data_IF_852182532909
#
_entry.id   IF_852182532909
#
_cell.length_a   1.000
_cell.length_b   1.000
_cell.length_c   1.000
_cell.angle_alpha   90.00
_cell.angle_beta   90.00
_cell.angle_gamma   90.00
#
_symmetry.space_group_name_H-M   'P 1'
#
loop_
_entity.id
_entity.type
_entity.pdbx_description
1 polymer ?
#
# COMPACT_ATOMS: atom_id res chain seq x y z
N UNK A 1 2.03 -5.08 -8.67
CA UNK A 1 2.83 -4.78 -7.33
C UNK A 1 1.88 -4.24 -6.26
N UNK A 2 1.85 -5.40 -5.32
CA UNK A 2 1.16 -4.75 -3.71
C UNK A 2 2.76 -4.82 -2.90
N UNK A 3 2.32 -3.36 -2.28
CA UNK A 3 3.77 -3.20 -1.40
C UNK A 3 3.46 -2.79 0.32
N UNK A 4 4.06 -3.17 1.22
CA UNK A 4 3.75 -2.89 2.15
C UNK A 4 4.96 -2.92 3.50
N UNK A 5 4.87 -1.95 4.02
CA UNK A 5 5.57 -1.84 5.41
C UNK A 5 4.98 -1.31 5.93
N UNK A 6 5.61 -1.85 7.66
CA UNK A 6 4.69 -0.58 8.99
C UNK A 6 5.85 0.22 9.35
N UNK A 7 6.58 0.44 8.76
CA UNK A 7 7.52 1.46 8.96
C UNK A 7 7.47 2.55 7.93
N UNK A 8 6.88 4.11 8.43
CA UNK A 8 6.94 4.97 7.29
C UNK A 8 7.97 5.66 6.32
N UNK A 9 9.33 5.71 6.94
CA UNK A 9 9.89 6.28 5.87
C UNK A 9 10.57 5.17 4.65
N UNK A 10 10.31 3.98 5.25
CA UNK A 10 10.23 2.93 4.49
C UNK A 10 9.05 2.79 3.10
N UNK A 11 7.81 3.21 3.64
CA UNK A 11 7.09 3.09 2.88
C UNK A 11 6.64 4.58 2.00
N UNK A 12 7.16 5.63 2.65
CA UNK A 12 7.23 6.59 1.33
C UNK A 12 8.18 6.05 0.60
N UNK A 13 10.09 6.03 0.69
CA UNK A 13 10.67 5.60 -0.35
C UNK A 13 10.05 4.71 -1.35
N UNK A 14 9.43 3.90 -1.06
CA UNK A 14 8.86 2.78 -1.94
C UNK A 14 7.67 3.40 -3.02
N UNK A 15 6.72 4.22 -2.34
CA UNK A 15 6.27 4.83 -2.99
C UNK A 15 6.50 5.25 -3.74
N UNK A 16 7.44 6.64 -3.63
CA UNK A 16 7.84 7.28 -4.38
C UNK A 16 8.54 6.91 -5.69
N UNK A 17 9.31 5.82 -5.56
CA UNK A 17 9.65 5.14 -6.72
C UNK A 17 8.41 4.17 -7.41
N UNK A 18 7.81 3.91 -7.05
CA UNK A 18 6.78 3.48 -8.31
C UNK A 18 5.75 4.73 -8.38
N UNK A 19 5.60 5.50 -7.71
CA UNK A 19 4.78 7.15 -8.49
C UNK A 19 5.70 7.67 -9.59
N UNK A 20 7.23 7.68 -9.16
CA UNK A 20 8.08 8.21 -10.50
C UNK A 20 7.65 7.26 -11.70
N UNK A 21 7.31 6.12 -12.02
CA UNK A 21 7.45 5.08 -13.14
C UNK A 21 5.93 5.20 -13.30
N UNK A 22 5.09 6.19 -13.29
CA UNK A 22 3.94 6.82 -13.54
C UNK A 22 3.71 6.32 -15.14
N UNK A 23 4.55 5.89 -16.13
CA UNK A 23 4.42 5.23 -17.35
C UNK A 23 3.84 3.96 -17.53
N UNK A 24 4.72 3.02 -16.48
CA UNK A 24 4.49 2.10 -16.33
C UNK A 24 3.81 1.59 -15.26
N UNK A 25 3.54 1.94 -13.94
CA UNK A 25 2.78 1.54 -13.10
C UNK A 25 1.92 2.45 -12.89
N UNK A 26 0.77 2.07 -12.63
CA UNK A 26 -0.62 2.76 -12.41
C UNK A 26 -0.81 2.71 -10.83
N UNK A 27 -1.61 3.17 -10.04
CA UNK A 27 -2.02 3.31 -8.53
C UNK A 27 -3.24 2.37 -9.31
N UNK A 28 -3.43 1.50 -7.63
CA UNK A 28 -4.64 1.13 -8.19
C UNK A 28 -6.42 1.61 -7.86
N UNK A 29 -6.08 2.64 -7.47
CA UNK A 29 -7.40 3.50 -7.28
C UNK A 29 -8.00 4.59 -8.49
N UNK A 30 -6.88 4.77 -9.56
CA UNK A 30 -7.01 5.12 -11.11
C UNK A 30 -7.65 3.76 -11.97
N UNK A 31 -7.75 2.20 -11.25
CA UNK A 31 -7.86 1.45 -12.15
C UNK A 31 -9.27 0.69 -11.50
N UNK A 32 -9.38 0.37 -10.16
CA UNK A 32 -10.35 0.05 -9.45
C UNK A 32 -10.56 1.22 -8.04
N UNK A 33 -11.54 2.38 -8.30
CA UNK A 33 -12.02 3.11 -7.42
C UNK A 33 -12.90 2.46 -6.05
N UNK A 34 -13.28 1.11 -6.31
CA UNK A 34 -13.87 0.82 -5.34
C UNK A 34 -12.86 -0.35 -4.29
N UNK A 35 -11.56 0.29 -4.09
CA UNK A 35 -10.92 -0.17 -3.26
C UNK A 35 -10.26 1.26 -2.44
N UNK A 36 -10.69 0.96 -1.19
CA UNK A 36 -10.90 2.40 -0.37
C UNK A 36 -9.38 2.52 0.39
N UNK A 37 -8.98 3.73 -0.04
CA UNK A 37 -8.16 4.35 0.31
C UNK A 37 -7.85 5.43 1.15
N UNK A 38 -6.88 6.13 1.87
CA UNK A 38 -6.75 7.24 2.67
C UNK A 38 -6.69 8.35 1.58
N UNK A 39 -6.17 9.38 2.20
CA UNK A 39 -6.32 10.67 1.26
C UNK A 39 -4.75 10.90 1.22
N UNK A 40 -3.52 9.90 1.22
CA UNK A 40 -2.26 9.93 0.87
C UNK A 40 -2.69 8.11 -0.25
N UNK A 41 -3.53 8.08 -0.77
CA UNK A 41 -3.50 6.85 -1.07
C UNK A 41 -3.20 5.37 -1.05
N UNK A 42 -3.05 5.44 0.74
CA UNK A 42 -2.67 4.28 1.20
C UNK A 42 -3.97 3.13 1.71
N UNK A 43 -3.83 1.81 1.40
CA UNK A 43 -4.97 1.02 1.19
C UNK A 43 -5.52 1.00 2.51
N UNK A 44 -6.81 0.98 3.09
CA UNK A 44 -7.50 0.72 4.39
C UNK A 44 -7.22 -0.20 4.80
N UNK A 45 -6.99 -1.24 3.94
CA UNK A 45 -7.81 -2.95 4.00
C UNK A 45 -6.87 -3.71 3.57
N UNK A 46 -6.28 -5.00 4.23
CA UNK A 46 -5.38 -5.83 3.41
C UNK A 46 -6.31 -6.09 1.91
N UNK A 47 -5.53 -5.87 1.00
CA UNK A 47 -6.69 -6.57 -0.10
C UNK A 47 -6.48 -7.82 -0.71
N UNK A 48 -5.37 -8.31 0.13
CA UNK A 48 -5.21 -10.18 -0.37
C UNK A 48 -6.62 -11.04 0.83
N UNK A 49 -7.14 -10.34 1.85
CA UNK A 49 -7.92 -10.68 2.78
C UNK A 49 -7.22 -11.75 3.98
N UNK A 50 -6.19 -11.93 4.02
CA UNK A 50 -5.05 -12.36 5.05
C UNK A 50 -3.90 -11.75 5.45
N UNK A 51 -4.28 -11.34 6.53
CA UNK A 51 -2.97 -10.65 7.29
C UNK A 51 -1.36 -11.90 7.40
N UNK A 52 -0.42 -11.07 7.13
CA UNK A 52 0.74 -11.78 7.22
C UNK A 52 0.75 -11.65 8.87
N UNK A 53 2.03 -12.52 9.63
CA UNK A 53 2.67 -12.65 10.90
C UNK A 53 2.91 -11.22 11.43
N UNK A 54 3.63 -10.01 10.52
CA UNK A 54 4.18 -9.18 10.39
C UNK A 54 3.46 -7.82 10.54
N UNK A 55 2.38 -7.77 9.85
CA UNK A 55 0.94 -7.30 9.84
C UNK A 55 0.25 -7.26 11.69
N UNK A 56 -0.23 -8.88 12.02
CA UNK A 56 -0.56 -9.26 13.00
C UNK A 56 0.57 -8.34 14.19
N UNK A 57 1.61 -8.82 14.36
CA UNK A 57 2.60 -7.99 15.02
C UNK A 57 2.44 -6.62 15.34
N UNK A 58 2.66 -5.98 14.24
CA UNK A 58 2.53 -4.18 14.04
C UNK A 58 1.24 -4.08 14.58
N UNK A 59 0.18 -4.33 13.88
CA UNK A 59 -1.27 -4.10 14.64
C UNK A 59 -1.43 -4.45 16.37
N UNK A 60 -1.32 -5.77 16.67
CA UNK A 60 -0.77 -5.23 18.01
C UNK A 60 -0.18 -4.52 19.00
N UNK A 61 0.88 -3.94 18.23
CA UNK A 61 1.86 -3.24 19.21
C UNK A 61 1.06 -1.63 18.99
N UNK A 62 0.05 -1.38 17.89
CA UNK A 62 -0.80 -0.28 17.82
C UNK A 62 -0.14 0.78 16.48
N UNK A 63 0.78 -0.08 15.81
CA UNK A 63 1.54 0.62 14.76
C UNK A 63 0.33 0.36 13.23
N UNK A 64 1.04 1.11 12.65
CA UNK A 64 0.12 1.85 11.19
C UNK A 64 0.23 1.22 10.06
N UNK A 65 0.00 -0.14 9.55
CA UNK A 65 0.78 -0.78 8.07
C UNK A 65 0.70 0.34 6.93
N UNK A 66 1.04 0.46 6.48
CA UNK A 66 1.30 1.49 4.98
C UNK A 66 1.22 0.12 4.27
N UNK A 67 0.10 0.15 3.13
CA UNK A 67 -0.48 -0.95 2.41
C UNK A 67 -0.73 0.00 0.69
N UNK A 68 -0.20 -0.49 -0.42
CA UNK A 68 -0.14 0.64 -1.44
C UNK A 68 -0.28 -0.80 -2.83
N UNK A 69 -1.17 -0.33 -3.91
CA UNK A 69 -0.74 -1.77 -4.89
C UNK A 69 -0.77 -0.89 -6.50
N UNK A 70 -0.23 -1.12 -6.90
CA UNK A 70 -0.22 -0.90 -8.46
C UNK A 70 -0.40 -1.68 -9.25
N UNK A 71 -0.45 -1.52 -10.78
CA UNK A 71 -0.61 -2.71 -11.68
C UNK A 71 -0.06 -2.27 -12.51
N UNK A 72 0.83 -3.01 -13.20
CA UNK A 72 1.83 -2.71 -14.37
C UNK A 72 0.75 -2.63 -15.81
N UNK A 73 1.14 -1.60 -16.52
CA UNK A 73 0.18 -1.16 -17.71
C UNK A 73 0.85 -1.77 -19.26
#
# INVERSE_FOLDING_TARGET
>A
VFMQSDVLEVAHEMRDQFDACSSIFKHIDIINPDIPCDSEGWILSNPMGIRTEREIHAESEGAKIYRRMYQKI
#
